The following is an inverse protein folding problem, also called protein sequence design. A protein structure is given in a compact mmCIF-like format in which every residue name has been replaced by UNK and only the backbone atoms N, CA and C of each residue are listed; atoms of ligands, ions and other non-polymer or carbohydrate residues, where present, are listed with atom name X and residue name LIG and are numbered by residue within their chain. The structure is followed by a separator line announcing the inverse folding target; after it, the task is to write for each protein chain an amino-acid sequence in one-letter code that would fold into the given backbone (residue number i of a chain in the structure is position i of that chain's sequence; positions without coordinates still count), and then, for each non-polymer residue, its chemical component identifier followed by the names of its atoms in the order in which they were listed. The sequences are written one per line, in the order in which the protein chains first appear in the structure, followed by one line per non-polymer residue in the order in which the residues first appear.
data_IF_757483902329
#
_entry.id   IF_757483902329
#
_cell.length_a   1.000
_cell.length_b   1.000
_cell.length_c   1.000
_cell.angle_alpha   90.00
_cell.angle_beta   90.00
_cell.angle_gamma   90.00
#
_symmetry.space_group_name_H-M   'P 1'
#
loop_
_entity.id
_entity.type
_entity.pdbx_description
1 polymer ?
#
# COMPACT_ATOMS: atom_id res chain seq x y z
N UNK A 1 18.22 41.97 29.03
CA UNK A 1 16.64 42.27 28.55
C UNK A 1 16.78 41.54 27.25
N UNK A 2 17.50 42.12 26.24
CA UNK A 2 17.43 41.95 24.90
C UNK A 2 17.96 40.35 24.20
N UNK A 3 19.02 39.63 25.25
CA UNK A 3 19.29 38.30 24.73
C UNK A 3 18.47 37.28 25.43
N UNK A 4 17.00 37.21 26.00
CA UNK A 4 16.15 36.49 26.63
C UNK A 4 14.78 37.19 24.86
N UNK A 5 14.92 38.06 24.52
CA UNK A 5 14.27 37.71 23.89
C UNK A 5 14.74 37.39 22.26
N UNK A 6 15.96 37.02 22.01
CA UNK A 6 16.61 36.94 21.01
C UNK A 6 16.24 35.45 21.27
N UNK A 7 16.53 34.48 22.27
CA UNK A 7 16.00 33.14 22.29
C UNK A 7 14.64 32.90 22.66
N UNK A 8 13.83 33.19 22.64
CA UNK A 8 12.21 33.15 22.49
C UNK A 8 12.07 33.23 21.38
N UNK A 9 12.47 33.98 20.31
CA UNK A 9 12.44 34.42 18.67
C UNK A 9 12.57 32.89 18.21
N UNK A 10 13.86 32.44 18.44
CA UNK A 10 14.63 31.60 17.99
C UNK A 10 13.71 30.14 17.92
N UNK A 11 13.46 30.09 19.25
CA UNK A 11 12.76 29.29 19.98
C UNK A 11 11.56 28.77 19.36
N UNK A 12 10.61 29.79 19.41
CA UNK A 12 9.74 30.04 18.38
C UNK A 12 9.53 29.50 16.84
N UNK A 13 10.62 29.83 16.29
CA UNK A 13 10.36 29.67 14.92
C UNK A 13 10.78 27.96 14.78
N UNK A 14 11.90 27.47 15.45
CA UNK A 14 12.33 26.18 15.54
C UNK A 14 11.10 25.48 15.63
N UNK A 15 10.23 25.48 16.91
CA UNK A 15 9.15 25.06 17.67
C UNK A 15 8.10 24.83 16.04
N UNK A 16 7.85 25.96 15.50
CA UNK A 16 7.01 26.55 14.39
C UNK A 16 7.47 25.26 13.24
N UNK A 17 9.02 25.31 12.81
CA UNK A 17 8.95 24.50 11.27
C UNK A 17 9.18 22.74 11.85
N UNK A 18 9.07 22.58 13.21
CA UNK A 18 8.72 21.32 13.43
C UNK A 18 7.61 21.06 13.28
N UNK A 19 7.02 21.76 13.80
CA UNK A 19 5.20 21.22 13.71
C UNK A 19 5.09 21.10 12.21
N UNK A 20 5.10 22.32 11.32
CA UNK A 20 4.81 22.07 10.26
C UNK A 20 5.67 20.73 9.53
N UNK A 21 6.88 20.22 9.57
CA UNK A 21 7.39 18.94 9.03
C UNK A 21 6.51 17.78 9.70
N UNK A 22 6.54 18.11 10.77
CA UNK A 22 5.31 16.83 11.12
C UNK A 22 4.18 16.99 10.46
N UNK A 23 3.25 18.11 10.17
CA UNK A 23 2.35 17.59 9.56
C UNK A 23 2.56 17.70 7.96
N UNK A 24 3.36 18.23 7.44
CA UNK A 24 4.06 17.61 6.37
C UNK A 24 3.95 16.01 5.96
N UNK A 25 4.83 15.41 7.27
CA UNK A 25 5.12 14.43 7.12
C UNK A 25 3.73 13.51 7.55
N UNK A 26 2.64 13.86 7.99
CA UNK A 26 1.63 13.27 7.88
C UNK A 26 1.24 13.09 6.87
N UNK A 27 0.63 14.45 6.31
CA UNK A 27 0.22 14.75 5.31
C UNK A 27 0.20 13.50 3.91
N UNK A 28 2.13 13.37 4.20
CA UNK A 28 2.51 12.98 2.81
C UNK A 28 2.63 11.01 3.55
N UNK A 29 2.54 10.60 4.34
CA UNK A 29 2.19 9.30 4.87
C UNK A 29 0.87 9.26 4.57
N UNK A 30 -0.93 9.91 4.59
CA UNK A 30 -1.75 9.34 4.32
C UNK A 30 -1.91 9.63 2.81
N UNK A 31 -1.04 10.48 2.19
CA UNK A 31 -1.69 10.15 0.65
C UNK A 31 -0.69 8.87 0.23
N UNK A 32 0.38 8.13 0.63
CA UNK A 32 1.17 7.31 0.62
C UNK A 32 -0.25 5.81 0.54
N UNK A 33 -0.53 5.93 1.58
CA UNK A 33 -1.57 4.96 2.30
C UNK A 33 -2.43 4.87 1.44
N UNK A 34 -3.28 6.02 0.93
CA UNK A 34 -4.43 6.25 0.16
C UNK A 34 -4.11 5.80 -1.31
N UNK A 35 -3.09 6.21 -1.82
CA UNK A 35 -2.68 5.63 -3.34
C UNK A 35 -2.47 4.48 -3.36
N UNK A 36 -2.15 3.85 -2.30
CA UNK A 36 -1.82 2.08 -2.45
C UNK A 36 -3.43 1.31 -2.00
N UNK A 37 -4.37 1.86 -0.96
CA UNK A 37 -5.36 1.44 -0.94
C UNK A 37 -6.24 1.58 -2.42
N UNK A 38 -6.21 2.62 -2.47
CA UNK A 38 -6.99 3.15 -4.04
C UNK A 38 -7.02 2.25 -5.40
N UNK A 39 -5.68 2.27 -5.39
CA UNK A 39 -4.65 1.04 -5.98
C UNK A 39 -5.26 -0.18 -6.37
N UNK A 40 -5.99 -0.67 -5.25
CA UNK A 40 -6.56 -2.07 -5.40
C UNK A 40 -7.94 -2.20 -5.21
N UNK A 41 -8.67 -1.05 -5.34
CA UNK A 41 -9.84 -0.81 -5.43
C UNK A 41 -10.27 -0.80 -7.10
N UNK A 42 -11.67 -1.52 -7.58
CA UNK A 42 -12.05 -1.06 -8.69
C UNK A 42 -12.72 0.41 -8.93
N UNK A 43 -12.77 0.68 -10.14
CA UNK A 43 -12.94 2.13 -10.64
C UNK A 43 -14.15 2.87 -10.33
N UNK A 44 -14.97 1.86 -9.70
CA UNK A 44 -16.67 1.89 -9.31
C UNK A 44 -16.78 2.31 -7.58
N UNK A 45 -15.49 1.65 -7.16
CA UNK A 45 -15.54 2.24 -5.55
C UNK A 45 -15.04 3.68 -5.37
N UNK A 46 -14.32 4.16 -6.88
CA UNK A 46 -13.54 5.92 -6.32
C UNK A 46 -14.11 6.17 -6.83
N UNK A 47 -14.51 7.47 -6.47
CA UNK A 47 -14.71 8.78 -7.69
C UNK A 47 -14.38 9.61 -7.19
N UNK A 48 -13.49 10.26 -8.32
CA UNK A 48 -13.20 11.65 -8.56
C UNK A 48 -13.15 12.68 -7.18
N UNK A 49 -13.68 12.78 -6.49
CA UNK A 49 -13.65 13.52 -5.12
C UNK A 49 -13.49 13.14 -3.75
N UNK A 50 -13.02 11.48 -3.83
CA UNK A 50 -12.49 11.13 -2.78
C UNK A 50 -10.64 12.18 -2.31
N UNK A 51 -10.68 13.11 -2.35
CA UNK A 51 -9.44 13.36 -2.56
C UNK A 51 -8.88 13.61 -0.68
N UNK A 52 -10.49 13.43 0.20
CA UNK A 52 -9.82 13.18 1.45
C UNK A 52 -9.76 11.94 2.24
N UNK A 53 -8.88 11.33 3.18
CA UNK A 53 -9.16 10.20 3.97
C UNK A 53 -10.31 9.94 4.54
N UNK A 54 -11.60 10.71 5.06
CA UNK A 54 -12.62 10.67 5.58
C UNK A 54 -13.69 10.19 4.26
N UNK A 55 -13.49 10.35 3.09
CA UNK A 55 -14.39 10.27 1.80
C UNK A 55 -13.94 8.53 1.58
N UNK A 56 -12.49 8.29 1.54
CA UNK A 56 -11.89 6.98 1.53
C UNK A 56 -12.64 5.76 2.31
N UNK A 57 -12.48 6.06 3.36
CA UNK A 57 -13.10 5.11 4.54
C UNK A 57 -14.79 4.74 4.47
N UNK A 58 -15.45 5.75 3.98
CA UNK A 58 -17.11 6.06 3.88
C UNK A 58 -17.10 5.14 2.82
N UNK A 59 -15.86 5.31 1.70
CA UNK A 59 -16.35 4.75 0.30
C UNK A 59 -15.80 3.27 0.44
N UNK A 60 -14.99 2.90 0.87
CA UNK A 60 -15.09 1.68 1.41
C UNK A 60 -16.00 0.93 2.34
N UNK A 61 -16.71 1.58 3.49
CA UNK A 61 -17.68 1.16 3.88
C UNK A 61 -18.95 0.76 3.08
N UNK A 62 -19.14 1.78 2.16
CA UNK A 62 -20.26 1.67 1.31
C UNK A 62 -20.28 0.28 0.50
N UNK A 63 -19.00 0.03 0.16
CA UNK A 63 -19.00 -0.74 -0.75
C UNK A 63 -18.42 -2.04 -0.56
N UNK A 64 -18.71 -2.38 0.99
CA UNK A 64 -18.56 -3.59 1.94
C UNK A 64 -16.89 -4.11 1.89
N UNK A 65 -15.99 -2.72 1.33
CA UNK A 65 -14.39 -3.84 1.58
C UNK A 65 -13.80 -2.42 2.75
N UNK A 66 -12.59 -3.05 2.70
CA UNK A 66 -11.78 -2.71 4.00
C UNK A 66 -9.99 -2.78 4.07
N UNK A 67 -9.63 -2.39 4.19
CA UNK A 67 -7.97 -2.43 4.68
C UNK A 67 -7.52 -2.88 5.57
N UNK A 68 -6.38 -4.06 5.45
CA UNK A 68 -5.90 -4.50 6.56
C UNK A 68 -4.49 -4.75 6.03
N UNK A 69 -3.43 -5.18 7.24
CA UNK A 69 -2.41 -5.51 6.75
C UNK A 69 -1.88 -7.20 6.54
N UNK A 70 -1.70 -7.68 6.05
CA UNK A 70 -1.24 -8.96 5.32
C UNK A 70 -0.51 -9.54 6.90
N UNK A 71 -0.33 -10.86 6.91
CA UNK A 71 0.27 -11.47 7.95
C UNK A 71 1.15 -12.21 7.08
N UNK A 72 2.47 -11.83 7.27
CA UNK A 72 3.40 -12.79 6.93
C UNK A 72 3.28 -14.01 6.42
N UNK A 73 2.56 -14.90 7.40
CA UNK A 73 2.65 -16.50 7.21
C UNK A 73 1.73 -16.49 6.32
N UNK A 74 0.83 -15.56 5.56
CA UNK A 74 -0.22 -15.95 4.71
C UNK A 74 0.54 -15.79 3.20
N UNK A 75 1.54 -15.08 3.50
CA UNK A 75 2.65 -14.78 2.21
C UNK A 75 3.73 -15.60 1.95
N UNK A 76 4.05 -16.45 2.89
CA UNK A 76 5.11 -17.54 2.99
C UNK A 76 4.43 -18.73 2.35
N UNK A 77 3.14 -18.80 2.65
CA UNK A 77 2.31 -20.51 2.25
C UNK A 77 1.71 -20.09 0.67
N UNK A 78 2.64 -18.97 0.10
CA UNK A 78 1.62 -18.86 -1.35
C UNK A 78 2.63 -19.80 -1.82
N UNK A 79 2.13 -20.33 -3.26
CA UNK A 79 2.44 -21.05 -3.91
C UNK A 79 2.88 -20.45 -5.51
N UNK A 80 3.27 -20.95 -6.55
CA UNK A 80 2.97 -20.94 -8.05
C UNK A 80 2.13 -21.16 -8.55
N UNK A 81 1.15 -22.13 -7.81
CA UNK A 81 -0.05 -22.40 -8.24
C UNK A 81 -1.03 -21.11 -8.44
N UNK A 82 -0.96 -20.11 -6.99
CA UNK A 82 -1.66 -19.11 -6.80
C UNK A 82 -1.46 -18.22 -7.82
N UNK A 83 -0.47 -18.06 -8.44
CA UNK A 83 -0.87 -17.29 -9.65
C UNK A 83 -1.99 -17.15 -10.98
N UNK A 84 -2.63 -18.15 -10.68
CA UNK A 84 -4.07 -18.60 -11.59
C UNK A 84 -5.30 -18.37 -10.13
N UNK A 85 -5.07 -18.00 -9.16
CA UNK A 85 -6.05 -18.00 -8.29
C UNK A 85 -6.30 -16.43 -8.24
N UNK A 86 -7.14 -15.48 -8.56
CA UNK A 86 -7.49 -14.56 -9.02
C UNK A 86 -7.78 -13.78 -6.89
N UNK A 87 -8.42 -14.71 -5.92
CA UNK A 87 -8.33 -14.30 -4.95
C UNK A 87 -7.03 -14.12 -4.25
N UNK A 88 -6.33 -14.23 -5.03
CA UNK A 88 -4.51 -14.63 -4.07
C UNK A 88 -3.63 -12.95 -4.52
N UNK A 89 -4.35 -12.53 -5.89
CA UNK A 89 -3.64 -11.91 -6.68
C UNK A 89 -3.03 -9.80 -5.69
N UNK A 90 -3.96 -9.74 -4.92
CA UNK A 90 -3.39 -8.92 -3.64
C UNK A 90 -2.64 -9.12 -3.06
N UNK A 91 -2.40 -10.56 -2.38
CA UNK A 91 -1.27 -11.42 -1.63
C UNK A 91 -0.08 -11.29 -2.71
N UNK A 92 0.19 -11.74 -3.81
CA UNK A 92 0.84 -11.21 -4.77
C UNK A 92 1.48 -9.87 -4.75
N UNK A 93 0.54 -8.95 -4.92
CA UNK A 93 0.87 -7.55 -5.31
C UNK A 93 1.67 -6.91 -3.79
N UNK A 94 1.10 -7.57 -2.51
CA UNK A 94 2.31 -7.18 -1.14
C UNK A 94 3.68 -7.53 -1.22
N UNK A 95 3.48 -9.25 -1.78
CA UNK A 95 4.60 -9.53 -1.99
C UNK A 95 5.53 -8.68 -3.11
N UNK A 96 5.18 -8.40 -4.01
CA UNK A 96 5.84 -7.29 -5.00
C UNK A 96 6.08 -6.06 -4.83
N UNK A 97 5.13 -5.40 -4.32
CA UNK A 97 5.43 -3.97 -3.85
C UNK A 97 6.04 -3.69 -2.49
N UNK A 98 6.60 -4.95 -1.68
CA UNK A 98 7.24 -5.46 0.09
C UNK A 98 6.20 -4.23 0.75
N UNK A 99 5.06 -4.64 0.64
CA UNK A 99 4.24 -3.91 1.30
C UNK A 99 2.93 -4.83 1.69
N UNK A 100 2.83 -4.45 3.39
CA UNK A 100 2.35 -5.42 3.76
C UNK A 100 0.44 -5.39 3.55
N UNK A 101 0.05 -3.75 3.09
CA UNK A 101 -1.30 -3.63 2.53
C UNK A 101 -2.15 -4.32 1.70
N UNK A 102 -3.20 -4.79 2.62
CA UNK A 102 -4.53 -5.47 1.66
C UNK A 102 -5.79 -4.67 1.75
N UNK A 103 -5.96 -5.07 0.57
CA UNK A 103 -7.60 -4.55 0.55
C UNK A 103 -8.36 -5.67 -0.43
N UNK A 104 -9.86 -5.83 0.78
CA UNK A 104 -10.44 -6.96 0.64
C UNK A 104 -11.86 -6.62 1.11
N UNK A 105 -12.93 -7.66 0.13
CA UNK A 105 -14.16 -7.36 0.39
C UNK A 105 -14.58 -8.03 1.65
N UNK A 106 -15.83 -8.03 2.49
CA UNK A 106 -16.41 -8.18 3.93
C UNK A 106 -16.13 -9.83 3.53
N UNK A 107 -16.42 -10.46 2.32
CA UNK A 107 -16.14 -12.07 2.55
C UNK A 107 -14.48 -12.52 2.66
N UNK A 108 -13.90 -11.46 2.89
CA UNK A 108 -12.33 -11.56 3.13
C UNK A 108 -11.60 -12.24 1.17
N UNK A 109 -12.38 -11.95 0.42
CA UNK A 109 -11.35 -11.94 -0.89
C UNK A 109 -10.77 -10.17 -1.59
N UNK A 110 -9.89 -10.23 -1.98
CA UNK A 110 -9.06 -9.59 -2.53
C UNK A 110 -10.09 -8.72 -3.63
N UNK A 111 -10.09 -7.64 -3.27
CA UNK A 111 -10.58 -6.49 -3.91
C UNK A 111 -9.58 -6.49 -5.61
N UNK A 112 -8.33 -6.89 -5.61
CA UNK A 112 -7.48 -6.25 -6.35
C UNK A 112 -7.71 -8.07 -7.34
N UNK A 113 -8.37 -7.73 -8.36
CA UNK A 113 -8.13 -8.78 -9.58
C UNK A 113 -8.19 -8.73 -10.97
N UNK A 114 -7.51 -9.18 -11.88
CA UNK A 114 -7.16 -9.14 -12.85
C UNK A 114 -8.21 -7.63 -13.98
N UNK A 115 -9.13 -7.61 -13.73
CA UNK A 115 -9.65 -6.48 -14.12
C UNK A 115 -9.27 -5.31 -13.39
N UNK A 116 -9.33 -5.20 -12.40
CA UNK A 116 -8.83 -3.82 -11.41
C UNK A 116 -6.89 -4.02 -11.81
N UNK A 117 -6.42 -4.67 -11.59
CA UNK A 117 -5.28 -4.47 -12.40
C UNK A 117 -5.01 -3.76 -13.59
N UNK A 118 -5.58 -4.42 -14.45
CA UNK A 118 -5.39 -3.82 -16.33
C UNK A 118 -5.89 -2.49 -15.99
N UNK A 119 -7.26 -2.17 -15.11
CA UNK A 119 -7.58 -0.64 -14.96
C UNK A 119 -6.84 0.50 -14.33
N UNK A 120 -6.51 0.17 -12.89
CA UNK A 120 -5.83 0.54 -12.65
C UNK A 120 -4.23 0.68 -12.78
N UNK A 121 -3.87 -0.11 -13.19
CA UNK A 121 -1.47 0.04 -13.49
C UNK A 121 -2.16 0.33 -14.70
N UNK A 122 -2.15 -0.61 -15.74
CA UNK A 122 -2.37 -0.70 -17.26
C UNK A 122 -1.88 -1.76 -17.67
N UNK A 123 -1.47 -1.75 -19.13
CA UNK A 123 -0.69 -3.22 -19.69
C UNK A 123 0.52 -3.27 -19.71
N UNK A 124 1.33 -1.93 -19.39
CA UNK A 124 2.88 -1.81 -19.47
C UNK A 124 3.47 -1.82 -18.02
N UNK A 125 2.61 -1.88 -16.75
CA UNK A 125 2.64 -1.51 -15.91
C UNK A 125 3.43 -3.48 -15.35
N UNK A 126 4.84 -2.93 -14.78
CA UNK A 126 5.75 -4.33 -14.22
C UNK A 126 4.33 -5.80 -13.72
N UNK A 127 3.89 -5.45 -12.25
CA UNK A 127 3.06 -6.29 -12.48
C UNK A 127 2.54 -6.96 -13.04
N UNK A 128 1.40 -5.84 -13.70
CA UNK A 128 0.61 -6.59 -14.80
C UNK A 128 1.59 -7.69 -15.56
N UNK A 129 2.24 -7.30 -16.01
CA UNK A 129 3.81 -7.64 -17.04
C UNK A 129 3.77 -8.92 -16.43
N UNK A 130 4.39 -9.12 -15.16
CA UNK A 130 5.08 -10.42 -14.05
C UNK A 130 3.79 -11.86 -14.01
N UNK A 131 2.67 -10.96 -12.95
CA UNK A 131 1.89 -12.00 -12.69
C UNK A 131 0.78 -12.06 -13.26
N UNK A 132 0.34 -11.14 -14.45
CA UNK A 132 -1.06 -11.24 -14.89
C UNK A 132 -0.64 -11.49 -16.27
N UNK A 133 0.45 -11.21 -17.41
CA UNK A 133 0.40 -11.23 -18.73
C UNK A 133 1.19 -12.76 -18.90
N UNK A 134 2.59 -12.27 -17.84
CA UNK A 134 3.48 -13.61 -17.87
C UNK A 134 3.54 -14.32 -17.05
N UNK A 135 2.87 -14.95 -16.27
CA UNK A 135 2.28 -15.66 -15.29
C UNK A 135 2.65 -16.81 -15.34
N UNK A 136 2.50 -17.89 -16.66
CA UNK A 136 2.89 -18.85 -16.70
C UNK A 136 4.55 -19.24 -16.83
N UNK A 137 5.35 -17.78 -17.59
CA UNK A 137 6.74 -18.10 -17.47
C UNK A 137 7.59 -17.61 -15.32
N UNK A 138 6.50 -17.22 -14.85
CA UNK A 138 6.97 -17.68 -13.68
C UNK A 138 7.35 -18.38 -12.82
N UNK A 139 8.65 -18.63 -12.13
CA UNK A 139 9.16 -19.88 -11.80
C UNK A 139 8.73 -19.40 -10.14
N UNK A 140 9.32 -20.76 -9.39
CA UNK A 140 9.12 -20.83 -8.04
C UNK A 140 10.21 -20.35 -7.33
N UNK A 141 11.37 -20.24 -8.04
CA UNK A 141 12.15 -19.47 -7.80
C UNK A 141 12.21 -18.26 -7.39
N UNK A 142 12.04 -17.74 -8.69
CA UNK A 142 11.51 -16.63 -8.46
C UNK A 142 10.50 -15.65 -7.91
N UNK A 143 9.24 -16.87 -7.35
CA UNK A 143 8.67 -16.46 -6.07
C UNK A 143 9.11 -16.16 -4.72
N UNK A 144 10.15 -17.35 -4.67
CA UNK A 144 10.85 -17.88 -3.17
C UNK A 144 12.11 -16.66 -3.21
N UNK A 145 12.53 -15.84 -4.60
CA UNK A 145 12.84 -14.26 -4.36
C UNK A 145 12.23 -13.23 -4.11
N UNK A 146 10.85 -13.16 -3.96
CA UNK A 146 10.06 -12.34 -3.48
C UNK A 146 9.71 -12.32 -2.36
N UNK A 147 9.15 -13.95 -1.90
CA UNK A 147 9.25 -13.65 -0.58
C UNK A 147 10.43 -12.92 0.38
N UNK A 148 11.47 -14.13 -0.07
CA UNK A 148 12.82 -13.36 0.50
C UNK A 148 12.39 -11.92 1.14
N UNK A 149 12.89 -11.16 0.01
CA UNK A 149 12.64 -9.75 -0.13
C UNK A 149 11.84 -8.64 0.52
N UNK A 150 10.78 -8.96 0.78
CA UNK A 150 9.61 -8.98 1.44
C UNK A 150 9.84 -9.12 2.85
N UNK A 151 10.74 -9.94 3.51
CA UNK A 151 11.06 -10.35 4.51
C UNK A 151 12.02 -9.54 5.14
N UNK A 152 13.04 -9.53 3.98
CA UNK A 152 14.30 -7.99 4.11
C UNK A 152 13.68 -6.74 4.91
N UNK A 153 13.11 -6.48 3.94
CA UNK A 153 12.33 -4.73 3.66
C UNK A 153 11.17 -4.68 4.75
N UNK A 154 10.92 -5.61 5.68
CA UNK A 154 9.96 -5.60 6.82
C UNK A 154 11.13 -5.57 7.43
N UNK A 155 11.89 -6.26 8.01
CA UNK A 155 13.04 -6.11 9.25
C UNK A 155 13.59 -4.47 9.22
N UNK A 156 14.34 -4.05 8.05
CA UNK A 156 14.61 -3.10 7.77
C UNK A 156 13.55 -1.80 7.94
N UNK A 157 12.45 -2.23 7.71
CA UNK A 157 11.49 -0.96 8.50
C UNK A 157 11.07 -0.90 10.16
N UNK A 158 11.25 -2.38 10.62
CA UNK A 158 10.97 -2.27 11.64
C UNK A 158 12.13 -1.44 12.92
N UNK A 159 13.41 -1.77 11.98
CA UNK A 159 15.04 -1.35 12.61
C UNK A 159 14.61 0.10 12.21
N UNK A 160 13.91 0.65 11.73
CA UNK A 160 14.18 2.10 11.48
C UNK A 160 12.51 2.78 12.44
N UNK A 161 11.71 2.15 12.74
CA UNK A 161 10.67 2.62 13.43
C UNK A 161 10.89 2.75 14.95
#
# INVERSE_FOLDING_TARGET
MLDKLINLKQFTETSHSILEQQAYNITLFHDSLREQIIRQLPKDIIQEQDRNPYDLLSSLHFHNAYYTYVDSKELENLSINDLQDESKLGYLYCLYTCNPLLVLDNENNTTLNSKVITQNFGYKDDFYLSFIANKDSLSNEYLQARKALYKTYQLIKQEQA
#
